data_IF_636142921407
#
_entry.id   IF_636142921407
#
_cell.length_a   1.000
_cell.length_b   1.000
_cell.length_c   1.000
_cell.angle_alpha   90.00
_cell.angle_beta   90.00
_cell.angle_gamma   90.00
#
_symmetry.space_group_name_H-M   'P 1'
#
loop_
_entity.id
_entity.type
_entity.pdbx_description
1 polymer ?
#
# COMPACT_ATOMS: atom_id res chain seq x y z
N UNK A 1 -34.38 8.33 -0.25
CA UNK A 1 -33.47 7.24 -0.44
C UNK A 1 -31.90 6.36 0.08
N UNK A 2 -31.82 5.91 0.67
CA UNK A 2 -30.41 5.00 1.44
C UNK A 2 -29.80 3.95 1.07
N UNK A 3 -30.12 3.64 -0.14
CA UNK A 3 -29.56 2.08 -0.99
C UNK A 3 -28.59 2.31 -1.30
N UNK A 4 -28.32 3.58 -1.67
CA UNK A 4 -27.13 3.50 -2.86
C UNK A 4 -25.57 3.27 -2.56
N UNK A 5 -25.39 3.04 -1.17
CA UNK A 5 -24.48 3.04 -0.41
C UNK A 5 -23.68 1.89 -0.48
N UNK A 6 -24.52 0.85 -0.49
CA UNK A 6 -24.27 -1.04 -0.24
C UNK A 6 -23.58 -1.39 -1.66
N UNK A 7 -23.68 -0.83 -2.74
CA UNK A 7 -22.68 -1.28 -3.56
C UNK A 7 -21.85 -0.11 -4.33
N UNK A 8 -21.64 1.17 -4.07
CA UNK A 8 -20.81 2.39 -4.11
C UNK A 8 -19.73 1.61 -3.59
N UNK A 9 -18.58 1.79 -4.95
CA UNK A 9 -17.18 1.53 -4.11
C UNK A 9 -16.42 2.38 -3.75
N UNK A 10 -15.35 2.68 -2.85
CA UNK A 10 -14.55 3.99 -3.15
C UNK A 10 -13.18 3.05 -2.85
N UNK A 11 -12.39 4.16 -4.25
CA UNK A 11 -11.01 3.44 -4.23
C UNK A 11 -10.14 4.35 -3.29
N UNK A 12 -8.81 3.66 -2.76
CA UNK A 12 -7.91 3.84 -2.07
C UNK A 12 -6.78 3.46 -2.62
N UNK A 13 -5.66 4.47 -3.10
CA UNK A 13 -4.90 3.95 -4.00
C UNK A 13 -3.28 3.60 -3.45
N UNK A 14 -3.19 4.17 -2.36
CA UNK A 14 -2.18 3.64 -1.58
C UNK A 14 -2.42 2.69 -0.37
N UNK A 15 -3.30 1.56 -0.24
CA UNK A 15 -3.49 0.44 0.68
C UNK A 15 -2.46 -0.57 0.60
N UNK A 16 -2.00 -1.03 2.04
CA UNK A 16 -0.76 -2.41 2.30
C UNK A 16 -1.46 -3.17 3.37
N UNK A 17 -1.78 -4.54 2.86
CA UNK A 17 -1.98 -5.55 3.84
C UNK A 17 -0.95 -5.43 4.72
N UNK A 18 -1.20 -5.84 5.98
CA UNK A 18 -0.21 -5.74 7.19
C UNK A 18 -0.36 -7.33 7.45
N UNK A 19 -1.31 -8.04 7.67
CA UNK A 19 -1.74 -9.22 7.68
C UNK A 19 -2.59 -10.09 6.91
N UNK A 20 -3.15 -11.26 6.93
CA UNK A 20 -3.89 -11.71 5.63
C UNK A 20 -4.90 -12.78 6.90
N UNK A 21 -5.66 -12.97 6.67
CA UNK A 21 -6.94 -14.19 7.22
C UNK A 21 -7.70 -14.45 6.57
N UNK A 22 -7.81 -15.78 6.28
CA UNK A 22 -9.26 -16.62 5.72
C UNK A 22 -10.63 -15.28 5.27
N UNK A 23 -10.81 -14.70 6.74
CA UNK A 23 -12.23 -14.13 6.45
C UNK A 23 -11.59 -12.71 6.37
N UNK A 24 -10.53 -12.21 6.80
CA UNK A 24 -10.51 -11.15 6.54
C UNK A 24 -8.79 -10.40 6.82
N UNK A 25 -8.40 -9.04 5.71
CA UNK A 25 -7.02 -8.43 5.71
C UNK A 25 -7.22 -7.30 6.71
N UNK A 26 -5.87 -7.33 7.22
CA UNK A 26 -5.84 -5.92 8.33
C UNK A 26 -4.98 -5.19 6.83
N UNK A 27 -5.51 -3.98 6.75
CA UNK A 27 -4.69 -2.98 5.88
C UNK A 27 -4.76 -1.91 5.94
N UNK A 28 -3.72 -1.23 6.29
CA UNK A 28 -3.24 0.03 6.54
C UNK A 28 -3.52 0.96 5.34
N UNK A 29 -4.00 2.06 5.44
CA UNK A 29 -4.99 3.37 4.45
C UNK A 29 -4.68 4.18 5.05
N UNK A 30 -3.13 5.16 5.19
CA UNK A 30 -2.67 6.15 5.32
C UNK A 30 -1.72 5.87 6.70
N UNK A 31 -2.79 6.38 7.66
CA UNK A 31 -2.31 6.45 9.18
C UNK A 31 -2.60 5.53 9.70
N UNK A 32 -3.97 5.09 9.28
CA UNK A 32 -5.03 4.10 10.03
C UNK A 32 -5.24 2.44 9.59
N UNK A 33 -5.32 1.54 10.26
CA UNK A 33 -4.75 0.25 10.36
C UNK A 33 -6.40 -0.40 10.49
N UNK A 34 -6.89 -1.14 9.74
CA UNK A 34 -8.09 -1.86 9.75
C UNK A 34 -8.16 -2.80 9.24
N UNK A 35 -9.31 -3.82 10.07
CA UNK A 35 -9.91 -5.18 9.39
C UNK A 35 -10.84 -4.69 8.54
N UNK A 36 -10.59 -5.47 7.06
CA UNK A 36 -11.30 -5.10 6.29
C UNK A 36 -12.06 -6.49 5.49
N UNK A 37 -13.09 -6.98 5.92
CA UNK A 37 -13.92 -8.35 5.41
C UNK A 37 -13.44 -8.60 3.72
N UNK A 38 -13.56 -9.67 3.75
CA UNK A 38 -12.84 -10.02 2.12
C UNK A 38 -13.82 -9.86 1.10
N UNK A 39 -15.30 -9.92 1.65
CA UNK A 39 -16.27 -10.08 0.50
C UNK A 39 -16.64 -8.36 0.44
N UNK A 40 -16.29 -7.59 0.96
CA UNK A 40 -16.70 -6.37 1.08
C UNK A 40 -15.62 -5.33 -0.02
N UNK A 41 -14.67 -5.81 -0.16
CA UNK A 41 -13.33 -5.06 -0.96
C UNK A 41 -13.29 -6.02 -2.08
N UNK A 42 -12.73 -4.87 -3.17
CA UNK A 42 -12.67 -5.77 -4.25
C UNK A 42 -11.11 -5.06 -4.89
N UNK A 43 -10.49 -5.74 -5.73
CA UNK A 43 -8.92 -5.42 -5.88
C UNK A 43 -8.18 -6.58 -6.20
N UNK A 44 -6.66 -6.58 -6.17
CA UNK A 44 -5.53 -7.53 -6.13
C UNK A 44 -4.81 -7.85 -5.25
N UNK A 45 -5.22 -6.94 -3.75
CA UNK A 45 -4.43 -7.31 -2.63
C UNK A 45 -5.27 -8.45 -1.53
N UNK A 46 -4.23 -9.23 -1.79
CA UNK A 46 -4.89 -10.65 -1.07
C UNK A 46 -4.44 -11.45 0.16
N UNK A 47 -2.48 -11.43 -0.21
CA UNK A 47 -1.56 -11.61 0.94
C UNK A 47 -0.88 -10.72 1.69
N UNK A 48 -0.59 -10.88 2.88
CA UNK A 48 0.69 -9.87 3.60
C UNK A 48 1.75 -9.66 2.86
N UNK A 49 1.50 -8.29 3.07
CA UNK A 49 2.87 -7.80 2.23
C UNK A 49 1.88 -7.03 1.07
N UNK A 50 1.01 -7.31 0.28
CA UNK A 50 0.30 -6.58 -0.52
C UNK A 50 0.66 -5.04 -0.94
N UNK A 51 0.62 -4.64 -1.55
CA UNK A 51 0.93 -2.88 -1.68
C UNK A 51 -0.05 -2.79 -3.16
N UNK A 52 -0.93 -1.40 -3.29
CA UNK A 52 -1.85 -1.28 -4.36
C UNK A 52 -3.06 -0.75 -3.97
N UNK A 53 -3.77 -0.35 -5.42
CA UNK A 53 -5.09 -0.23 -4.96
C UNK A 53 -6.00 -0.74 -4.58
N UNK A 54 -6.90 -0.32 -3.61
CA UNK A 54 -8.20 -1.18 -3.33
C UNK A 54 -9.86 -0.04 -2.99
N UNK A 55 -10.42 -1.34 -3.68
CA UNK A 55 -11.75 -0.24 -3.35
C UNK A 55 -12.79 -1.40 -2.50
N UNK A 56 -12.84 -0.48 -1.45
CA UNK A 56 -13.94 -1.20 -0.56
C UNK A 56 -15.38 -0.26 -0.48
N UNK A 57 -16.16 -1.12 0.04
CA UNK A 57 -17.67 -0.44 -0.36
C UNK A 57 -17.89 0.33 0.86
N UNK A 58 -18.25 1.48 0.27
CA UNK A 58 -18.49 2.73 1.05
C UNK A 58 -19.42 2.99 2.46
N UNK A 59 -20.27 2.28 2.51
CA UNK A 59 -20.71 1.86 3.82
C UNK A 59 -19.64 0.79 4.83
N UNK A 60 -18.50 0.21 4.32
CA UNK A 60 -17.54 -0.09 5.22
C UNK A 60 -16.49 1.10 5.65
N UNK A 61 -16.55 1.86 4.14
CA UNK A 61 -15.64 2.82 4.25
C UNK A 61 -15.78 3.87 5.57
N UNK A 62 -17.35 4.04 5.51
CA UNK A 62 -18.01 4.95 6.32
C UNK A 62 -17.87 4.17 8.11
N UNK A 63 -18.18 2.94 8.26
CA UNK A 63 -18.25 2.60 9.52
C UNK A 63 -17.02 2.83 9.87
N UNK A 64 -15.66 2.63 9.17
CA UNK A 64 -14.70 2.88 9.46
C UNK A 64 -13.43 4.14 9.34
N UNK A 65 -14.69 4.99 9.30
CA UNK A 65 -14.24 6.37 9.17
C UNK A 65 -12.97 6.67 8.34
N UNK A 66 -12.72 5.82 6.98
CA UNK A 66 -12.18 6.00 6.10
C UNK A 66 -12.10 6.69 4.95
N UNK A 67 -13.91 7.54 4.88
CA UNK A 67 -14.01 8.61 4.21
C UNK A 67 -14.78 9.55 4.88
N UNK A 68 -15.07 10.70 4.34
CA UNK A 68 -15.56 11.92 5.04
C UNK A 68 -17.12 11.45 5.01
N UNK A 69 -17.76 12.94 5.15
CA UNK A 69 -19.24 12.56 5.28
C UNK A 69 -20.02 12.61 3.76
N UNK A 70 -19.26 13.46 3.21
CA UNK A 70 -18.93 13.92 1.32
C UNK A 70 -18.70 12.09 0.84
N UNK A 71 -18.14 11.69 1.47
CA UNK A 71 -17.79 10.22 0.92
C UNK A 71 -15.74 10.31 -0.09
N UNK A 72 -15.56 11.13 0.21
CA UNK A 72 -14.16 11.52 -0.25
C UNK A 72 -13.22 10.70 0.73
N UNK A 73 -12.83 9.71 0.67
CA UNK A 73 -11.07 9.14 1.37
C UNK A 73 -10.52 10.04 1.85
N UNK A 74 -10.32 9.75 3.72
CA UNK A 74 -9.89 10.38 3.89
C UNK A 74 -8.03 9.67 4.05
N UNK A 75 -7.84 10.26 3.02
CA UNK A 75 -6.85 10.21 2.98
C UNK A 75 -5.47 10.84 3.55
N UNK A 76 -4.73 10.60 4.53
CA UNK A 76 -3.52 11.47 5.19
C UNK A 76 -3.08 11.41 3.98
N UNK A 77 -2.36 12.87 4.17
CA UNK A 77 -1.37 12.77 2.97
C UNK A 77 -0.10 12.44 3.55
N UNK A 78 0.38 11.19 2.63
CA UNK A 78 1.71 9.97 3.22
C UNK A 78 2.66 11.61 3.28
N UNK A 79 3.33 11.17 3.66
CA UNK A 79 4.51 12.60 3.68
C UNK A 79 5.07 11.66 2.07
N UNK A 80 5.09 12.83 1.42
CA UNK A 80 5.85 12.74 -0.04
C UNK A 80 7.34 11.74 0.69
N UNK A 81 7.50 10.91 0.31
CA UNK A 81 8.95 9.77 0.03
C UNK A 81 9.14 10.62 -1.11
N UNK A 82 10.27 11.59 -0.78
CA UNK A 82 10.88 12.32 -1.30
C UNK A 82 12.04 11.34 -2.14
N UNK A 83 11.98 11.21 -3.84
CA UNK A 83 12.52 10.11 -3.90
C UNK A 83 13.70 10.40 -4.25
N UNK A 84 14.96 10.50 -3.46
CA UNK A 84 16.21 10.53 -3.50
C UNK A 84 16.33 9.62 -4.18
N UNK A 85 16.75 10.00 -5.59
CA UNK A 85 17.26 9.04 -6.55
C UNK A 85 18.52 9.48 -6.62
N UNK A 86 19.58 8.86 -5.63
CA UNK A 86 20.84 8.42 -5.39
C UNK A 86 21.15 7.98 -6.90
N UNK A 87 22.12 8.49 -7.95
CA UNK A 87 22.98 8.03 -8.96
C UNK A 87 23.79 7.60 -7.72
N UNK A 88 23.94 5.99 -8.41
CA UNK A 88 25.11 5.54 -7.42
C UNK A 88 25.81 5.07 -8.56
N UNK A 89 26.84 6.08 -8.06
CA UNK A 89 28.45 6.17 -8.83
C UNK A 89 28.95 4.68 -8.26
N UNK A 90 29.16 3.83 -9.09
CA UNK A 90 29.99 2.58 -9.05
C UNK A 90 31.82 3.04 -9.61
N UNK A 91 32.63 3.16 -8.23
CA UNK A 91 34.03 3.40 -8.81
C UNK A 91 34.56 2.11 -8.71
N UNK A 92 34.81 1.69 -9.94
CA UNK A 92 35.77 0.36 -10.85
C UNK A 92 36.94 0.87 -10.22
N UNK A 93 37.23 -0.37 -9.36
CA UNK A 93 39.06 -0.65 -8.81
C UNK A 93 39.09 -1.14 -9.88
N UNK A 94 40.70 -1.01 -10.39
CA UNK A 94 41.00 -1.86 -11.40
C UNK A 94 42.19 -2.59 -10.28
N UNK A 95 42.03 -3.95 -9.88
CA UNK A 95 43.00 -4.66 -8.88
C UNK A 95 44.12 -4.82 -10.14
N UNK A 96 45.30 -4.34 -9.53
CA UNK A 96 46.31 -4.68 -10.18
C UNK A 96 47.10 -6.16 -9.47
N UNK A 97 47.07 -7.01 -9.76
CA UNK A 97 47.63 -8.06 -9.38
C UNK A 97 48.83 -8.05 -10.18
N UNK A 98 50.05 -8.08 -8.95
CA UNK A 98 51.48 -8.20 -8.94
C UNK A 98 51.39 -9.84 -9.23
N UNK A 99 51.85 -9.60 -10.51
CA UNK A 99 52.69 -11.28 -10.00
C UNK A 99 54.10 -11.06 -10.59
N UNK A 100 54.86 -11.38 -9.08
CA UNK A 100 55.60 -12.31 -9.10
C UNK A 100 56.52 -13.56 -9.37
N UNK A 101 57.19 -13.84 -10.77
CA UNK A 101 57.76 -14.61 -10.77
C UNK A 101 59.16 -14.00 -11.27
N UNK A 102 60.38 -14.27 -10.70
CA UNK A 102 61.55 -15.33 -10.76
C UNK A 102 62.45 -15.78 -12.15
N UNK A 103 63.64 -14.98 -12.28
CA UNK A 103 64.34 -16.05 -12.16
C UNK A 103 65.77 -14.83 -12.62
#
# INVERSE_FOLDING_TARGET
>A
MLMDDADTLVAFPDVRVLRSTAPALLCRIGEKSVWLPRGHISGKLWCTGDRGKLLIRRWVARDRHLIDLHGAAITSPAPARARVRRPAQLHLVRSELDAHHAE
#
